data_IF_054349300746
#
_entry.id   IF_054349300746
#
_cell.length_a   1.000
_cell.length_b   1.000
_cell.length_c   1.000
_cell.angle_alpha   90.00
_cell.angle_beta   90.00
_cell.angle_gamma   90.00
#
_symmetry.space_group_name_H-M   'P 1'
#
loop_
_entity.id
_entity.type
_entity.pdbx_description
1 polymer ?
#
# COMPACT_ATOMS: atom_id res chain seq x y z
N UNK A 1 7.33 -22.44 -3.93
CA UNK A 1 7.15 -20.65 -3.70
C UNK A 1 8.15 -20.02 -3.53
N UNK A 2 8.32 -19.25 -4.62
CA UNK A 2 9.62 -18.30 -4.65
C UNK A 2 9.63 -17.51 -2.94
N UNK A 3 10.66 -17.61 -1.97
CA UNK A 3 11.11 -16.83 -0.78
C UNK A 3 10.97 -15.48 -1.07
N UNK A 4 10.85 -15.01 -2.02
CA UNK A 4 10.96 -13.40 -2.36
C UNK A 4 9.02 -12.92 -2.30
N UNK A 5 8.35 -13.86 -2.79
CA UNK A 5 7.42 -13.90 -3.09
C UNK A 5 6.58 -13.75 -1.74
N UNK A 6 6.98 -15.25 -1.23
CA UNK A 6 6.25 -15.57 0.28
C UNK A 6 6.99 -14.56 1.39
N UNK A 7 7.52 -13.74 0.94
CA UNK A 7 7.81 -12.77 2.33
C UNK A 7 7.17 -11.43 2.00
N UNK A 8 6.96 -10.81 0.52
CA UNK A 8 5.68 -9.74 0.85
C UNK A 8 4.80 -10.26 0.92
N UNK A 9 4.22 -11.41 0.82
CA UNK A 9 2.70 -11.86 0.69
C UNK A 9 2.51 -11.68 2.33
N UNK A 10 3.47 -12.09 3.19
CA UNK A 10 3.81 -12.25 4.18
C UNK A 10 3.63 -11.06 5.38
N UNK A 11 3.84 -10.27 4.59
CA UNK A 11 4.42 -8.74 4.97
C UNK A 11 2.33 -7.73 4.43
N UNK A 12 2.20 -8.50 3.71
CA UNK A 12 0.97 -7.66 3.29
C UNK A 12 -0.70 -8.32 3.60
N UNK A 13 -0.19 -9.68 4.59
CA UNK A 13 -1.51 -10.19 5.55
C UNK A 13 -0.72 -9.79 6.96
N UNK A 14 0.30 -9.54 7.24
CA UNK A 14 0.56 -8.69 8.20
C UNK A 14 0.30 -7.26 8.23
N UNK A 15 -0.01 -6.39 7.24
CA UNK A 15 -0.65 -5.08 7.02
C UNK A 15 -1.92 -5.31 7.64
N UNK A 16 -2.93 -6.17 7.05
CA UNK A 16 -4.35 -6.37 7.25
C UNK A 16 -4.11 -6.59 8.93
N UNK A 17 -3.31 -7.29 8.95
CA UNK A 17 -3.51 -7.80 11.07
C UNK A 17 -3.49 -6.26 11.40
N UNK A 18 -2.70 -5.32 10.95
CA UNK A 18 -2.04 -4.26 11.55
C UNK A 18 -3.12 -3.18 11.29
N UNK A 19 -3.73 -3.00 10.44
CA UNK A 19 -4.83 -2.46 10.20
C UNK A 19 -6.18 -2.72 10.84
N UNK A 20 -6.54 -3.94 10.41
CA UNK A 20 -7.93 -4.19 11.50
C UNK A 20 -7.75 -3.89 12.93
N UNK A 21 -6.32 -4.25 13.65
CA UNK A 21 -6.28 -3.76 14.93
C UNK A 21 -6.44 -2.38 15.22
N UNK A 22 -6.22 -1.25 14.57
CA UNK A 22 -6.73 -0.18 14.30
C UNK A 22 -8.12 0.12 15.02
N UNK A 23 -9.29 -0.75 14.84
CA UNK A 23 -10.16 -0.02 14.96
C UNK A 23 -10.48 -0.53 16.23
N UNK A 24 -9.72 -0.29 17.48
CA UNK A 24 -9.97 -0.16 18.71
C UNK A 24 -9.32 1.12 18.83
N UNK A 25 -9.01 1.39 17.91
CA UNK A 25 -8.40 3.25 18.34
C UNK A 25 -9.55 4.18 18.26
N UNK A 26 -9.25 5.35 19.46
CA UNK A 26 -10.31 5.99 19.51
C UNK A 26 -10.53 6.84 18.70
N UNK A 27 -11.82 7.24 17.95
CA UNK A 27 -11.95 8.09 17.10
C UNK A 27 -10.72 10.01 17.19
N UNK A 28 -10.30 10.46 18.63
CA UNK A 28 -9.59 11.32 18.88
C UNK A 28 -7.96 10.97 18.74
N UNK A 29 -7.48 9.73 19.02
CA UNK A 29 -6.45 9.32 18.40
C UNK A 29 -6.34 8.71 16.84
N UNK A 30 -7.26 8.67 16.40
CA UNK A 30 -7.47 8.09 14.89
C UNK A 30 -7.35 9.61 14.14
N UNK A 31 -7.81 10.73 14.44
CA UNK A 31 -7.85 11.77 14.35
C UNK A 31 -6.38 13.26 14.34
N UNK A 32 -5.82 11.96 15.39
CA UNK A 32 -4.68 12.95 15.87
C UNK A 32 -3.36 13.39 14.29
N UNK A 33 -2.73 14.15 14.66
CA UNK A 33 -1.32 13.88 13.33
C UNK A 33 -0.70 13.06 13.55
N UNK A 34 0.37 12.46 13.38
CA UNK A 34 1.25 11.46 13.17
C UNK A 34 2.76 11.88 13.66
N UNK A 35 2.94 13.51 13.36
CA UNK A 35 3.80 14.56 14.27
C UNK A 35 3.40 15.81 14.11
N UNK A 36 3.56 17.05 14.66
CA UNK A 36 3.26 17.91 14.15
C UNK A 36 3.54 18.55 12.83
N UNK A 37 2.71 19.02 12.34
CA UNK A 37 2.36 19.31 10.60
C UNK A 37 2.37 18.64 10.13
N UNK A 38 1.91 17.50 10.00
CA UNK A 38 1.79 15.88 9.54
C UNK A 38 0.59 15.65 9.04
N UNK A 39 -0.11 14.88 8.42
CA UNK A 39 -1.20 14.18 8.34
C UNK A 39 -1.96 13.59 9.81
N UNK A 40 -2.86 13.18 9.49
CA UNK A 40 -3.52 12.04 10.58
C UNK A 40 -3.29 10.91 10.85
N UNK A 41 -2.94 10.06 11.72
CA UNK A 41 -3.36 8.46 11.22
C UNK A 41 -4.28 8.04 10.03
N UNK A 42 -5.58 8.69 10.04
CA UNK A 42 -6.34 8.51 9.08
C UNK A 42 -6.30 8.94 8.08
N UNK A 43 -5.48 10.29 7.62
CA UNK A 43 -4.91 10.21 6.08
C UNK A 43 -3.68 9.68 6.03
N UNK A 44 -3.08 9.05 7.20
CA UNK A 44 -1.92 8.25 6.54
C UNK A 44 -2.24 7.40 6.30
N UNK A 45 -3.60 6.15 6.77
CA UNK A 45 -3.54 4.92 6.13
C UNK A 45 -4.48 5.19 4.75
N UNK A 46 -4.98 6.37 4.60
CA UNK A 46 -6.10 6.52 3.08
C UNK A 46 -4.71 6.50 2.18
N UNK A 47 -3.71 7.15 2.18
CA UNK A 47 -3.19 7.61 0.74
C UNK A 47 -2.61 6.36 0.89
N UNK A 48 -1.97 5.15 1.85
CA UNK A 48 -1.71 3.92 1.04
C UNK A 48 -2.49 3.62 0.04
N UNK A 49 -3.90 3.36 0.29
CA UNK A 49 -5.18 2.81 -0.75
C UNK A 49 -5.02 2.47 -2.28
N UNK A 50 -4.59 4.19 -2.63
CA UNK A 50 -4.77 4.09 -4.16
C UNK A 50 -3.60 2.94 -4.57
N UNK A 51 -2.30 3.07 -4.20
CA UNK A 51 -1.12 2.48 -4.60
C UNK A 51 -1.48 1.22 -4.57
N UNK A 52 -2.38 -0.01 -3.77
CA UNK A 52 -2.95 -1.26 -4.24
C UNK A 52 -3.69 -0.83 -5.73
N UNK A 53 -4.58 -0.08 -5.48
CA UNK A 53 -5.58 -0.30 -6.63
C UNK A 53 -4.50 -0.21 -8.13
N UNK A 54 -4.02 1.30 -8.04
CA UNK A 54 -2.69 1.34 -9.11
C UNK A 54 -2.70 0.23 -9.53
N UNK A 55 -1.49 -0.41 -8.65
CA UNK A 55 -1.04 -1.70 -8.96
C UNK A 55 -1.64 -2.91 -9.70
N UNK A 56 -2.72 -3.11 -9.08
CA UNK A 56 -3.57 -4.31 -9.39
C UNK A 56 -4.03 -3.79 -10.91
N UNK A 57 -4.67 -2.47 -10.98
CA UNK A 57 -5.41 -2.09 -12.10
C UNK A 57 -4.36 -1.58 -13.58
N UNK A 58 -3.37 -1.19 -13.18
CA UNK A 58 -2.52 -0.52 -13.92
C UNK A 58 -0.94 -1.10 -13.99
N UNK A 59 -0.48 -1.52 -13.17
CA UNK A 59 0.86 -2.22 -13.44
C UNK A 59 0.87 -3.79 -13.62
N UNK A 60 0.32 -4.54 -12.82
CA UNK A 60 0.34 -5.85 -12.88
C UNK A 60 -0.24 -6.57 -14.11
N UNK A 61 -1.59 -5.96 -14.45
CA UNK A 61 -2.16 -6.72 -15.72
C UNK A 61 -1.27 -5.99 -17.07
N UNK A 62 -0.50 -5.21 -17.02
CA UNK A 62 0.61 -4.92 -18.21
C UNK A 62 1.74 -5.25 -17.81
N UNK A 63 2.09 -5.89 -16.85
CA UNK A 63 3.72 -6.26 -16.24
C UNK A 63 3.76 -7.41 -17.62
N UNK A 64 4.82 -7.63 -18.75
CA UNK A 64 5.05 -8.51 -19.31
C UNK A 64 4.37 -8.81 -20.68
N UNK A 65 3.85 -7.44 -20.73
CA UNK A 65 2.84 -7.34 -22.09
C UNK A 65 4.10 -6.27 -22.92
N UNK A 66 3.93 -6.32 -24.42
CA UNK A 66 4.83 -5.99 -25.36
C UNK A 66 4.01 -4.37 -25.22
N UNK A 67 4.82 -3.25 -24.69
CA UNK A 67 4.45 -1.80 -24.57
C UNK A 67 5.04 -1.69 -23.48
N UNK A 68 5.22 -0.10 -23.23
CA UNK A 68 5.51 0.48 -21.81
C UNK A 68 4.66 0.61 -21.10
N UNK A 69 4.78 0.53 -19.75
CA UNK A 69 3.78 0.58 -18.68
C UNK A 69 2.89 1.82 -18.70
N UNK A 70 2.07 1.75 -18.27
CA UNK A 70 1.47 2.97 -18.04
C UNK A 70 1.68 3.84 -17.29
N UNK A 71 2.06 5.25 -17.57
CA UNK A 71 2.52 6.33 -16.33
C UNK A 71 2.02 6.20 -15.20
N UNK A 72 2.35 6.32 -13.93
CA UNK A 72 1.93 6.60 -12.91
C UNK A 72 1.43 7.71 -12.52
N UNK A 73 0.40 7.68 -11.95
CA UNK A 73 0.01 9.09 -11.41
C UNK A 73 0.95 10.22 -10.58
N UNK A 74 0.01 11.27 -11.11
CA UNK A 74 0.77 12.53 -10.20
C UNK A 74 0.58 12.31 -8.59
N UNK A 75 1.83 11.72 -8.00
CA UNK A 75 1.66 11.27 -6.35
C UNK A 75 1.25 12.04 -5.32
N UNK A 76 1.67 13.44 -5.31
CA UNK A 76 1.05 14.42 -4.66
C UNK A 76 -0.61 14.73 -5.28
N UNK A 77 -0.84 14.60 -6.18
CA UNK A 77 -2.40 14.83 -6.41
C UNK A 77 -2.96 13.53 -5.72
N UNK A 78 -2.97 12.79 -6.01
CA UNK A 78 -3.37 11.12 -5.51
C UNK A 78 -3.61 10.99 -3.94
N UNK A 79 -2.56 11.53 -3.18
CA UNK A 79 -1.60 11.22 -1.89
C UNK A 79 -2.74 12.32 -1.09
N UNK A 80 -2.83 13.53 -1.75
CA UNK A 80 -3.64 14.79 -1.15
C UNK A 80 -5.42 14.11 -1.16
N UNK A 81 -5.35 13.96 -2.65
CA UNK A 81 -7.35 13.37 -2.64
C UNK A 81 -7.54 12.42 -1.53
N UNK A 82 -6.42 11.52 -1.55
CA UNK A 82 -6.69 10.31 -0.58
C UNK A 82 -6.70 11.02 0.77
N UNK A 83 -6.07 11.80 1.22
CA UNK A 83 -5.91 12.34 2.33
C UNK A 83 -7.32 13.18 2.82
N UNK A 84 -7.56 13.70 1.77
CA UNK A 84 -8.81 15.07 2.11
C UNK A 84 -9.79 14.17 2.07
N UNK A 85 -10.28 13.06 1.39
CA UNK A 85 -11.40 12.10 1.62
C UNK A 85 -11.27 11.38 2.84
N UNK A 86 -10.17 11.17 3.53
CA UNK A 86 -10.12 10.94 5.02
C UNK A 86 -10.51 11.39 6.11
N UNK A 87 -10.17 12.31 5.86
CA UNK A 87 -11.16 13.82 7.02
C UNK A 87 -12.17 13.70 7.13
N UNK A 88 -13.43 12.99 6.14
CA UNK A 88 -14.58 12.95 6.58
C UNK A 88 -15.52 11.70 6.44
N UNK A 89 -14.48 11.04 6.07
CA UNK A 89 -14.98 9.47 5.99
C UNK A 89 -14.55 8.80 7.62
N UNK A 90 -15.66 7.79 7.71
CA UNK A 90 -15.50 6.79 8.87
C UNK A 90 -14.29 6.13 9.10
N UNK A 91 -13.65 5.93 10.26
CA UNK A 91 -12.35 4.87 10.14
C UNK A 91 -13.02 3.56 9.89
N UNK A 92 -14.10 3.28 9.94
CA UNK A 92 -14.56 1.76 9.65
C UNK A 92 -14.27 1.73 8.22
N UNK A 93 -15.22 2.73 7.63
CA UNK A 93 -14.84 2.26 6.16
C UNK A 93 -13.53 2.62 5.51
N UNK A 94 -12.51 3.80 6.03
CA UNK A 94 -11.39 3.56 5.67
C UNK A 94 -10.22 2.06 5.98
N UNK A 95 -10.43 1.28 6.86
CA UNK A 95 -10.28 0.47 7.42
C UNK A 95 -10.57 -0.85 6.23
N UNK A 96 -11.71 -0.73 6.06
CA UNK A 96 -12.22 -1.77 5.22
C UNK A 96 -12.19 -1.91 3.82
N UNK A 97 -11.95 -0.06 3.51
CA UNK A 97 -11.34 -0.41 2.12
C UNK A 97 -10.31 -0.86 1.64
N UNK A 98 -9.31 -0.45 2.79
CA UNK A 98 -8.09 -0.96 2.59
C UNK A 98 -7.93 -2.02 2.70
N UNK A 99 -8.12 -3.11 3.45
CA UNK A 99 -8.17 -4.00 3.82
C UNK A 99 -8.35 -5.01 2.44
N UNK A 100 -9.75 -4.08 1.68
CA UNK A 100 -10.04 -5.34 1.30
C UNK A 100 -9.46 -4.62 -0.62
N UNK A 101 -9.22 -3.92 -0.56
CA UNK A 101 -7.73 -3.26 -1.85
C UNK A 101 -6.66 -4.29 -1.54
N UNK A 102 -6.11 -3.65 -0.46
CA UNK A 102 -4.90 -5.13 -0.33
C UNK A 102 -4.86 -6.87 -0.25
N UNK A 103 -6.25 -6.86 0.05
CA UNK A 103 -6.48 -8.82 -0.36
C UNK A 103 -6.65 -8.85 -1.96
N UNK A 104 -6.69 -7.85 -2.45
CA UNK A 104 -7.12 -7.80 -3.79
C UNK A 104 -5.69 -7.91 -4.25
N UNK A 105 -4.92 -7.09 -3.82
CA UNK A 105 -3.14 -7.39 -4.59
C UNK A 105 -2.75 -8.52 -4.03
N UNK A 106 -2.85 -9.06 -2.50
CA UNK A 106 -2.77 -10.41 -2.87
C UNK A 106 -3.03 -11.56 -3.38
N UNK A 107 -4.49 -11.40 -3.57
CA UNK A 107 -4.64 -12.27 -5.08
C UNK A 107 -3.62 -12.06 -5.91
N UNK A 108 -3.60 -11.07 -6.56
CA UNK A 108 -3.19 -10.90 -7.87
C UNK A 108 -1.61 -11.39 -7.63
N UNK A 109 -1.09 -10.93 -6.59
CA UNK A 109 0.39 -11.31 -6.41
C UNK A 109 0.56 -12.65 -6.40
N UNK A 110 0.02 -13.48 -5.55
CA UNK A 110 -0.44 -14.99 -5.40
C UNK A 110 -0.87 -15.35 -6.73
N UNK A 111 -1.19 -14.95 -7.30
CA UNK A 111 -1.37 -15.59 -9.09
C UNK A 111 -0.30 -15.88 -10.07
N UNK A 112 0.81 -14.50 -9.45
CA UNK A 112 2.16 -14.55 -10.92
C UNK A 112 2.99 -16.12 -10.40
N UNK A 113 3.33 -16.30 -11.63
CA UNK A 113 3.96 -17.58 -11.84
C UNK A 113 5.35 -17.02 -11.35
N UNK A 114 5.68 -18.26 -10.22
CA UNK A 114 7.71 -17.99 -9.81
C UNK A 114 8.15 -17.79 -10.72
N UNK A 115 8.83 -17.91 -11.96
CA UNK A 115 9.51 -17.85 -13.42
C UNK A 115 9.58 -16.82 -13.02
N UNK A 116 8.01 -15.73 -13.24
CA UNK A 116 8.25 -14.27 -13.48
C UNK A 116 9.03 -13.29 -12.64
N UNK A 117 9.58 -13.52 -11.23
CA UNK A 117 9.91 -12.63 -9.99
C UNK A 117 10.96 -12.41 -10.66
N UNK A 118 12.15 -13.11 -11.33
CA UNK A 118 13.12 -12.90 -11.90
C UNK A 118 13.13 -12.08 -12.82
N UNK A 119 12.15 -12.22 -13.74
CA UNK A 119 12.44 -11.12 -15.26
C UNK A 119 12.17 -9.56 -14.48
N UNK A 120 12.90 -9.05 -15.57
CA UNK A 120 13.26 -7.17 -15.54
C UNK A 120 12.31 -7.28 -16.64
N UNK A 121 11.68 -5.18 -15.69
CA UNK A 121 11.22 -4.54 -16.34
C UNK A 121 11.35 -3.84 -16.51
N UNK A 122 11.21 -2.84 -17.35
CA UNK A 122 11.38 -0.91 -17.18
C UNK A 122 9.97 0.17 -16.63
N UNK A 123 10.47 0.85 -15.73
CA UNK A 123 9.71 1.85 -15.70
C UNK A 123 9.84 3.14 -16.05
N UNK A 124 9.92 3.78 -17.11
CA UNK A 124 10.79 4.70 -17.77
C UNK A 124 12.04 4.29 -18.33
N UNK A 125 12.81 4.44 -17.37
CA UNK A 125 14.58 4.22 -17.68
C UNK A 125 14.89 3.20 -16.59
N UNK A 126 14.27 2.86 -16.00
CA UNK A 126 14.67 2.38 -14.63
C UNK A 126 14.40 0.51 -14.99
N UNK A 127 15.30 0.30 -15.00
CA UNK A 127 14.96 -1.42 -14.60
C UNK A 127 14.98 -2.11 -13.32
N UNK A 128 13.77 -2.82 -13.21
CA UNK A 128 13.57 -3.21 -11.67
C UNK A 128 12.61 -4.88 -12.19
N UNK A 129 13.15 -6.06 -11.05
CA UNK A 129 12.08 -6.86 -11.02
C UNK A 129 11.09 -6.42 -10.46
N UNK A 130 10.18 -7.99 -10.93
CA UNK A 130 9.18 -7.38 -9.69
C UNK A 130 9.33 -7.57 -8.16
N UNK A 131 10.23 -8.45 -7.37
CA UNK A 131 10.20 -8.08 -6.04
C UNK A 131 10.80 -6.65 -5.64
N UNK A 132 11.50 -6.46 -6.17
CA UNK A 132 12.24 -5.07 -5.86
C UNK A 132 10.88 -3.70 -6.25
N UNK A 133 10.09 -3.47 -7.11
CA UNK A 133 9.55 -3.26 -7.32
C UNK A 133 8.56 -3.17 -6.30
N UNK A 134 7.77 -4.41 -5.75
CA UNK A 134 6.48 -4.23 -4.95
C UNK A 134 6.78 -4.21 -3.35
N UNK A 135 8.63 -5.20 -3.41
CA UNK A 135 9.21 -4.11 -2.21
C UNK A 135 9.31 -2.44 -1.28
N UNK A 136 9.40 -1.79 -2.80
CA UNK A 136 9.57 -0.21 -2.19
C UNK A 136 8.15 0.26 -1.50
N UNK A 137 7.08 -0.52 -2.43
CA UNK A 137 5.79 -0.36 -1.82
C UNK A 137 5.97 -0.86 -0.47
N UNK A 138 6.17 -2.84 0.09
CA UNK A 138 5.69 -2.57 1.40
C UNK A 138 7.19 -2.19 2.35
N UNK A 139 8.33 -1.06 1.82
CA UNK A 139 8.83 -0.32 2.37
C UNK A 139 8.22 0.87 3.11
N UNK A 140 7.56 1.45 1.98
CA UNK A 140 6.88 2.73 2.29
C UNK A 140 5.26 2.25 3.31
N UNK A 141 4.53 1.26 3.31
CA UNK A 141 3.55 0.40 4.35
C UNK A 141 4.52 0.71 5.52
N UNK A 142 5.74 0.13 5.91
CA UNK A 142 6.42 -0.09 6.69
C UNK A 142 6.51 0.84 7.76
N UNK A 143 7.41 2.11 6.48
CA UNK A 143 7.52 3.35 6.96
C UNK A 143 6.66 3.94 7.70
N UNK A 144 5.37 4.06 6.80
CA UNK A 144 4.00 5.08 7.51
C UNK A 144 3.20 4.24 8.77
N UNK A 145 3.58 3.00 8.79
CA UNK A 145 2.62 2.07 9.87
C UNK A 145 3.99 2.23 11.61
N UNK A 146 5.39 2.75 10.92
CA UNK A 146 5.98 2.91 11.84
C UNK A 146 5.68 4.55 12.62
N UNK A 147 5.24 5.52 11.63
CA UNK A 147 5.02 6.72 12.63
C UNK A 147 3.55 6.25 12.46
N UNK A 148 2.57 5.68 12.34
CA UNK A 148 1.02 5.18 12.73
C UNK A 148 1.61 4.79 14.50
N UNK A 149 2.32 3.90 15.15
CA UNK A 149 2.70 3.03 15.81
C UNK A 149 3.07 4.38 16.94
N UNK A 150 4.13 5.00 16.34
CA UNK A 150 4.69 6.49 16.71
C UNK A 150 3.37 7.38 17.74
N UNK A 151 2.48 7.83 17.01
CA UNK A 151 1.43 8.54 16.99
C UNK A 151 0.55 7.89 18.19
N UNK A 152 0.33 6.97 17.73
CA UNK A 152 -0.45 6.11 18.92
C UNK A 152 -0.09 5.52 20.26
N UNK A 153 1.09 5.52 20.68
CA UNK A 153 2.43 4.44 21.14
C UNK A 153 1.16 2.86 21.54
N UNK A 154 1.66 2.59 20.25
CA UNK A 154 1.58 1.25 20.24
C UNK A 154 2.27 0.19 20.12
N UNK A 155 2.18 -0.89 20.69
CA UNK A 155 3.44 -1.92 20.68
C UNK A 155 3.00 -2.68 19.91
#
# INVERSE_FOLDING_TARGET
>A
MNLKKQQLLQHYESSIRFVQSLQSVSEQSWRKPVAPEKWTVAEVLAHLIPWDEFVTTKRLPFLFTTGALPKGPLANEVNEKAAAKARVVSKQEIIEVFVTSRQTLIADVQSIPDDKWQQTFYIGETELTLFTYLNGLAKHDLHHFEQIRGALNYQ
#
